data_IF_124144464466
#
_entry.id   IF_124144464466
#
_cell.length_a   1.000
_cell.length_b   1.000
_cell.length_c   1.000
_cell.angle_alpha   90.00
_cell.angle_beta   90.00
_cell.angle_gamma   90.00
#
_symmetry.space_group_name_H-M   'P 1'
#
loop_
_entity.id
_entity.type
_entity.pdbx_description
1 polymer ?
#
# COMPACT_ATOMS: atom_id res chain seq x y z
N UNK A 1 28.55 6.45 20.29
CA UNK A 1 27.94 5.16 19.65
C UNK A 1 28.71 4.53 18.27
N UNK A 2 29.28 3.21 18.92
CA UNK A 2 30.07 2.82 17.34
C UNK A 2 28.81 2.12 16.67
N UNK A 3 29.15 3.04 15.69
CA UNK A 3 28.43 2.87 14.30
C UNK A 3 28.87 1.46 13.77
N UNK A 4 27.97 0.47 13.48
CA UNK A 4 28.08 -0.68 13.13
C UNK A 4 27.70 -0.57 11.55
N UNK A 5 28.89 -1.25 11.14
CA UNK A 5 29.07 -1.46 9.17
C UNK A 5 27.99 -2.62 8.67
N UNK A 6 27.76 -2.28 7.45
CA UNK A 6 26.75 -3.29 7.18
C UNK A 6 27.72 -4.54 6.81
N UNK A 7 28.79 -4.77 6.67
CA UNK A 7 29.62 -6.01 6.81
C UNK A 7 29.51 -6.72 7.96
N UNK A 8 29.30 -6.29 9.11
CA UNK A 8 29.02 -6.83 10.24
C UNK A 8 27.68 -7.62 9.94
N UNK A 9 26.36 -7.14 9.54
CA UNK A 9 25.14 -6.78 9.54
C UNK A 9 25.39 -8.46 8.43
N UNK A 10 25.58 -8.22 7.39
CA UNK A 10 25.51 -9.59 6.45
C UNK A 10 26.38 -10.53 7.04
N UNK A 11 27.95 -10.72 7.93
CA UNK A 11 28.08 -11.48 8.44
C UNK A 11 27.07 -12.15 9.23
N UNK A 12 26.87 -11.41 9.97
CA UNK A 12 25.72 -12.35 11.34
C UNK A 12 24.40 -12.86 10.50
N UNK A 13 23.94 -12.31 9.76
CA UNK A 13 22.80 -13.27 8.54
C UNK A 13 23.44 -13.79 7.90
N UNK A 14 24.82 -14.35 7.49
CA UNK A 14 25.50 -15.14 6.57
C UNK A 14 25.62 -16.29 7.88
N UNK A 15 26.36 -15.89 8.71
CA UNK A 15 26.35 -17.47 9.75
C UNK A 15 25.13 -17.67 10.75
N UNK A 16 24.27 -17.18 11.16
CA UNK A 16 22.85 -17.49 11.60
C UNK A 16 21.43 -17.67 10.88
N UNK A 17 21.40 -17.00 9.94
CA UNK A 17 20.31 -16.74 8.80
C UNK A 17 19.93 -18.03 8.57
N UNK A 18 20.27 -18.98 8.72
CA UNK A 18 19.61 -20.78 8.49
C UNK A 18 19.88 -21.15 9.44
N UNK A 19 18.96 -21.89 10.48
CA UNK A 19 19.01 -22.58 11.78
C UNK A 19 19.13 -22.12 13.09
N UNK A 20 19.70 -20.63 12.79
CA UNK A 20 20.50 -19.78 14.03
C UNK A 20 19.34 -18.54 14.57
N UNK A 21 19.89 -18.01 15.38
CA UNK A 21 19.41 -17.00 16.02
C UNK A 21 20.55 -15.80 15.74
N UNK A 22 19.68 -14.28 15.17
CA UNK A 22 20.94 -13.33 15.02
C UNK A 22 20.24 -12.34 16.32
N UNK A 23 21.00 -11.61 17.18
CA UNK A 23 20.43 -10.22 17.92
C UNK A 23 21.44 -9.02 17.09
N UNK A 24 20.43 -8.12 16.86
CA UNK A 24 21.18 -6.72 16.75
C UNK A 24 20.81 -5.73 17.74
N UNK A 25 21.55 -5.88 18.49
CA UNK A 25 21.49 -5.07 20.16
C UNK A 25 21.12 -3.60 19.28
N UNK A 26 20.54 -2.67 20.48
CA UNK A 26 20.57 -0.89 20.45
C UNK A 26 21.18 -0.71 19.60
N UNK A 27 20.98 0.59 18.59
CA UNK A 27 21.97 1.36 18.06
C UNK A 27 21.74 1.53 16.21
N UNK A 28 22.55 2.21 15.63
CA UNK A 28 22.32 2.46 14.64
C UNK A 28 23.36 1.38 13.37
N UNK A 29 23.12 0.92 12.46
CA UNK A 29 23.85 0.24 11.47
C UNK A 29 23.71 0.28 10.17
N UNK A 30 24.66 1.33 9.48
CA UNK A 30 24.86 2.10 8.48
C UNK A 30 25.11 1.21 7.13
N UNK A 31 23.83 1.32 6.06
CA UNK A 31 23.50 0.65 5.18
C UNK A 31 24.07 1.44 4.01
N UNK A 32 24.84 0.97 3.00
CA UNK A 32 25.54 2.16 2.26
C UNK A 32 25.65 1.13 0.77
N UNK A 33 25.05 -0.09 0.76
CA UNK A 33 24.50 -0.82 -0.16
C UNK A 33 23.25 -1.61 -0.43
N UNK A 34 22.91 -1.68 -1.25
CA UNK A 34 22.04 -2.92 -1.24
C UNK A 34 21.44 -4.11 -0.53
N UNK A 35 20.95 -4.67 -0.07
CA UNK A 35 21.05 -5.85 1.40
C UNK A 35 19.89 -6.67 0.87
N UNK A 36 20.39 -7.90 1.26
CA UNK A 36 19.30 -8.93 1.44
C UNK A 36 19.87 -10.06 2.39
N UNK A 37 18.57 -10.20 2.99
CA UNK A 37 18.50 -11.49 3.84
C UNK A 37 18.33 -13.12 3.63
N UNK A 38 18.71 -14.11 3.29
CA UNK A 38 18.29 -15.22 3.39
C UNK A 38 17.95 -16.16 4.52
N UNK A 39 16.95 -16.26 5.10
CA UNK A 39 16.07 -16.50 6.38
C UNK A 39 15.64 -18.39 5.83
N UNK A 40 16.24 -19.45 7.25
CA UNK A 40 15.62 -20.46 6.67
C UNK A 40 15.51 -20.69 7.84
N UNK A 41 14.18 -21.12 8.86
CA UNK A 41 14.00 -21.76 9.98
C UNK A 41 14.97 -21.13 11.34
N UNK A 42 14.45 -19.86 10.97
CA UNK A 42 15.43 -19.01 12.27
C UNK A 42 15.13 -17.75 11.93
N UNK A 43 15.39 -16.72 13.02
CA UNK A 43 15.24 -15.57 14.11
C UNK A 43 15.92 -14.61 13.90
N UNK A 44 15.44 -13.29 14.01
CA UNK A 44 16.51 -12.12 14.58
C UNK A 44 15.31 -11.36 15.06
N UNK A 45 16.55 -11.05 16.07
CA UNK A 45 15.79 -10.01 17.24
C UNK A 45 16.23 -8.68 16.77
N UNK A 46 15.65 -7.59 16.37
CA UNK A 46 16.52 -6.48 16.53
C UNK A 46 16.12 -5.29 17.12
N UNK A 47 16.58 -4.97 17.91
CA UNK A 47 16.68 -3.62 19.09
C UNK A 47 17.22 -2.37 18.77
N UNK A 48 17.87 -2.60 16.97
CA UNK A 48 18.12 -1.27 16.81
C UNK A 48 17.94 -0.81 15.43
N UNK A 49 18.59 -0.01 14.77
CA UNK A 49 17.76 0.80 13.37
C UNK A 49 19.03 -0.02 12.24
N UNK A 50 18.28 -0.24 11.32
CA UNK A 50 19.30 -0.12 9.78
C UNK A 50 18.85 0.82 9.10
N UNK A 51 20.07 2.44 9.22
CA UNK A 51 19.98 3.47 8.74
C UNK A 51 20.75 3.08 6.90
N UNK A 52 19.92 3.58 6.44
CA UNK A 52 19.86 3.38 4.78
C UNK A 52 20.41 5.12 4.57
N UNK A 53 21.92 5.14 4.07
CA UNK A 53 22.46 6.29 3.61
C UNK A 53 21.10 6.67 2.30
N UNK A 54 21.45 7.78 2.94
CA UNK A 54 20.09 9.35 1.90
C UNK A 54 21.15 9.27 0.91
N UNK A 55 21.41 8.83 -0.18
CA UNK A 55 22.20 9.29 -1.41
C UNK A 55 20.75 8.76 -2.63
N UNK A 56 20.06 9.36 -3.12
CA UNK A 56 19.46 9.72 -3.86
C UNK A 56 20.22 9.28 -5.51
N UNK A 57 21.08 9.69 -5.82
CA UNK A 57 21.94 9.73 -6.93
C UNK A 57 22.52 7.97 -7.03
N UNK A 58 22.90 7.74 -5.96
CA UNK A 58 23.90 6.35 -5.62
C UNK A 58 22.16 5.13 -5.71
N UNK A 59 21.32 5.72 -5.34
CA UNK A 59 20.13 4.41 -4.80
C UNK A 59 19.28 4.24 -6.32
N UNK A 60 19.09 5.50 -7.47
CA UNK A 60 18.60 5.89 -8.38
C UNK A 60 19.18 4.94 -9.64
N UNK A 61 20.51 4.43 -9.47
CA UNK A 61 21.27 3.77 -10.39
C UNK A 61 20.56 2.23 -10.31
N UNK A 62 19.80 1.39 -11.46
CA UNK A 62 19.59 0.41 -11.16
C UNK A 62 20.62 -1.31 -10.58
N UNK A 63 21.67 -0.88 -11.09
CA UNK A 63 22.65 -1.88 -10.33
C UNK A 63 22.91 -2.02 -8.62
N UNK A 64 22.29 -0.82 -7.73
CA UNK A 64 22.52 -0.48 -6.68
C UNK A 64 20.84 -0.89 -5.59
N UNK A 65 20.10 -1.27 -6.65
CA UNK A 65 19.29 -1.77 -5.79
C UNK A 65 18.43 -3.20 -6.39
N UNK A 66 17.23 -3.69 -6.46
CA UNK A 66 16.71 -5.26 -6.38
C UNK A 66 15.63 -4.80 -6.99
N UNK A 67 15.01 -5.15 -8.16
CA UNK A 67 13.98 -5.32 -9.07
C UNK A 67 13.04 -6.66 -9.14
N UNK A 68 12.79 -6.80 -7.75
CA UNK A 68 12.04 -7.88 -7.05
C UNK A 68 10.44 -8.02 -6.77
N UNK A 69 10.39 -6.56 -7.03
CA UNK A 69 8.44 -6.43 -7.71
C UNK A 69 8.47 -6.36 -9.41
N UNK A 70 7.94 -7.34 -10.23
CA UNK A 70 7.96 -7.05 -11.18
C UNK A 70 6.96 -5.89 -11.97
N UNK A 71 5.65 -5.49 -10.95
CA UNK A 71 4.96 -4.30 -11.76
C UNK A 71 5.57 -2.96 -11.32
N UNK A 72 5.56 -2.28 -12.43
CA UNK A 72 6.04 -0.92 -12.54
C UNK A 72 7.28 -0.74 -12.13
N UNK A 73 8.20 -2.08 -12.66
CA UNK A 73 9.35 -1.96 -12.20
C UNK A 73 10.12 -1.33 -11.45
N UNK A 74 9.25 -2.00 -9.41
CA UNK A 74 9.56 -1.32 -8.02
C UNK A 74 11.04 -1.90 -7.75
N UNK A 75 12.11 -0.40 -7.35
CA UNK A 75 13.36 -0.88 -6.71
C UNK A 75 12.82 -0.91 -5.32
N UNK A 76 13.56 -2.22 -4.98
CA UNK A 76 13.93 -2.10 -3.62
C UNK A 76 15.37 -1.90 -3.48
N UNK A 77 15.74 -1.74 -2.04
CA UNK A 77 17.14 -1.67 -1.25
C UNK A 77 17.35 -2.80 -0.13
N UNK A 78 16.56 -3.86 -0.12
CA UNK A 78 16.39 -4.54 1.31
C UNK A 78 15.53 -5.80 0.89
N UNK A 79 15.68 -6.60 0.90
CA UNK A 79 15.01 -7.85 0.49
C UNK A 79 15.50 -9.26 1.32
N UNK A 80 14.21 -9.51 2.01
CA UNK A 80 14.33 -10.96 3.10
C UNK A 80 13.66 -11.74 2.03
N UNK A 81 14.16 -13.01 2.04
CA UNK A 81 13.78 -14.12 1.38
C UNK A 81 13.89 -15.52 2.13
N UNK A 82 13.37 -16.70 1.92
CA UNK A 82 13.32 -17.77 2.91
C UNK A 82 12.43 -18.04 3.19
N UNK A 83 12.35 -19.35 3.94
CA UNK A 83 11.07 -19.58 5.07
C UNK A 83 11.36 -20.03 5.99
N UNK A 84 10.28 -20.34 6.82
CA UNK A 84 10.04 -20.92 8.37
C UNK A 84 10.92 -20.18 9.33
N UNK A 85 10.89 -18.41 8.98
CA UNK A 85 11.51 -17.59 9.98
C UNK A 85 10.33 -16.67 10.97
N UNK A 86 11.43 -15.92 11.47
CA UNK A 86 10.77 -14.78 12.07
C UNK A 86 11.61 -13.72 12.62
N UNK A 87 11.31 -12.28 12.01
CA UNK A 87 12.34 -11.15 12.19
C UNK A 87 10.85 -10.15 13.28
N UNK A 88 11.80 -10.32 14.67
CA UNK A 88 11.16 -9.41 15.70
C UNK A 88 11.79 -8.31 16.25
N UNK A 89 11.33 -6.74 15.63
CA UNK A 89 12.13 -6.12 15.72
C UNK A 89 11.49 -5.29 17.20
N UNK A 90 10.99 -6.18 18.57
CA UNK A 90 10.62 -5.63 19.89
C UNK A 90 9.73 -3.73 20.13
N UNK A 91 9.89 -3.33 18.94
CA UNK A 91 8.95 -1.96 18.70
C UNK A 91 10.20 -1.29 19.25
N UNK A 92 11.44 -1.26 19.11
CA UNK A 92 12.19 -0.69 19.08
C UNK A 92 13.87 -0.38 17.98
N UNK A 93 13.78 -2.00 17.31
CA UNK A 93 14.27 -1.99 16.43
C UNK A 93 13.46 -1.85 14.77
N UNK A 94 14.26 -1.43 13.28
CA UNK A 94 13.47 -1.77 12.18
C UNK A 94 14.34 -0.93 11.17
N UNK A 95 14.15 0.00 10.09
CA UNK A 95 14.51 0.68 9.74
C UNK A 95 14.88 2.43 9.71
N UNK A 96 15.73 2.86 9.21
CA UNK A 96 15.62 4.78 9.31
C UNK A 96 15.74 4.81 7.78
N UNK A 97 14.86 5.36 6.98
CA UNK A 97 15.00 5.40 5.79
C UNK A 97 15.35 6.72 5.17
N UNK A 98 15.93 7.54 6.43
CA UNK A 98 16.08 9.19 5.74
C UNK A 98 15.19 9.63 4.54
N UNK A 99 13.90 9.53 4.76
CA UNK A 99 13.04 9.71 3.53
C UNK A 99 13.05 11.72 3.16
N UNK A 100 13.54 12.45 4.57
CA UNK A 100 13.32 13.84 3.81
C UNK A 100 14.26 14.16 2.52
N UNK A 101 15.36 13.37 2.74
CA UNK A 101 16.02 13.98 1.57
C UNK A 101 15.82 13.48 0.20
N UNK A 102 14.66 12.42 0.38
CA UNK A 102 14.28 11.95 -0.99
C UNK A 102 13.13 13.41 -1.36
N UNK A 103 11.99 13.00 -0.58
CA UNK A 103 11.17 14.13 -1.05
C UNK A 103 11.42 15.11 -0.92
N UNK A 104 12.61 15.90 -0.63
CA UNK A 104 13.17 17.12 -0.82
C UNK A 104 13.94 16.86 -2.27
N UNK A 105 14.59 16.21 -2.32
CA UNK A 105 14.94 15.91 -3.87
C UNK A 105 14.32 15.78 -4.93
N UNK A 106 12.80 15.25 -4.99
CA UNK A 106 11.58 15.14 -5.66
C UNK A 106 11.24 16.53 -5.27
N UNK A 107 11.17 17.59 -4.80
CA UNK A 107 10.23 18.86 -4.34
C UNK A 107 10.16 19.49 -5.90
N UNK A 108 11.69 19.59 -6.92
CA UNK A 108 11.62 20.09 -7.87
C UNK A 108 11.92 19.16 -9.24
N UNK A 109 11.48 18.02 -8.82
CA UNK A 109 12.33 17.02 -10.29
C UNK A 109 10.74 16.15 -9.87
N UNK A 110 10.96 15.87 -11.46
CA UNK A 110 9.78 14.71 -12.03
C UNK A 110 9.94 13.44 -11.39
N UNK A 111 9.13 12.57 -11.17
CA UNK A 111 8.78 11.65 -10.46
C UNK A 111 7.94 10.66 -11.55
N UNK A 112 8.54 9.06 -11.98
CA UNK A 112 8.25 7.89 -12.89
C UNK A 112 8.03 7.23 -12.47
N UNK A 113 7.51 6.01 -12.26
CA UNK A 113 7.06 4.59 -11.88
C UNK A 113 8.23 4.14 -12.62
N UNK A 114 9.31 3.33 -11.67
CA UNK A 114 10.25 2.88 -12.17
C UNK A 114 11.36 3.22 -12.07
N UNK A 115 11.42 4.48 -11.98
CA UNK A 115 12.46 5.18 -11.61
C UNK A 115 13.73 5.39 -10.66
N UNK A 116 13.71 4.22 -9.77
CA UNK A 116 14.55 3.52 -8.94
C UNK A 116 14.41 4.00 -7.58
N UNK A 117 13.57 4.76 -6.84
CA UNK A 117 12.85 5.32 -5.32
C UNK A 117 13.16 3.55 -4.88
N UNK A 118 13.66 3.21 -3.69
CA UNK A 118 14.02 2.09 -3.07
C UNK A 118 12.38 1.94 -2.15
N UNK A 119 11.77 0.46 -1.99
CA UNK A 119 10.93 0.20 -1.23
C UNK A 119 11.76 0.09 -0.10
N UNK A 120 11.25 0.40 0.70
CA UNK A 120 12.21 -0.23 2.00
C UNK A 120 12.50 -1.01 2.82
N UNK A 121 11.06 -2.34 2.90
CA UNK A 121 11.60 -3.32 3.04
C UNK A 121 10.43 -4.16 1.74
N UNK A 122 11.40 -5.28 1.24
CA UNK A 122 10.57 -5.93 0.81
C UNK A 122 10.24 -7.35 1.10
N UNK A 123 9.81 -8.30 1.40
CA UNK A 123 9.54 -9.16 1.20
C UNK A 123 9.19 -10.52 0.15
N UNK A 124 10.21 -11.01 -0.62
CA UNK A 124 10.30 -11.51 -1.60
C UNK A 124 10.49 -13.34 -1.84
N UNK A 125 9.95 -14.07 -2.33
CA UNK A 125 9.63 -15.38 -2.68
C UNK A 125 9.66 -15.98 -0.88
N UNK A 126 8.78 -15.37 -0.22
CA UNK A 126 8.63 -15.64 1.60
C UNK A 126 7.79 -16.86 1.16
N UNK A 127 8.30 -18.41 2.56
CA UNK A 127 7.45 -18.67 2.96
C UNK A 127 7.09 -18.87 3.93
N UNK A 128 5.67 -18.89 4.84
CA UNK A 128 6.02 -18.87 6.38
C UNK A 128 7.00 -17.64 6.95
N UNK A 129 6.68 -16.88 6.68
CA UNK A 129 7.66 -15.67 7.13
C UNK A 129 7.02 -14.61 8.22
N UNK A 130 7.43 -14.20 9.07
CA UNK A 130 6.48 -13.44 10.55
C UNK A 130 7.70 -11.96 10.33
N UNK A 131 7.02 -11.15 10.58
CA UNK A 131 7.80 -9.71 10.90
C UNK A 131 6.80 -9.32 11.75
N UNK A 132 7.53 -8.94 13.00
CA UNK A 132 6.72 -8.59 14.34
C UNK A 132 7.32 -7.04 15.00
N UNK A 133 6.74 -6.42 15.19
CA UNK A 133 6.92 -5.06 15.81
C UNK A 133 7.69 -3.86 15.37
N UNK A 134 8.01 -4.16 14.37
CA UNK A 134 8.80 -3.58 13.17
C UNK A 134 8.43 -2.31 12.46
N UNK A 135 9.63 -1.29 12.75
CA UNK A 135 9.48 0.09 12.68
C UNK A 135 10.29 0.86 11.47
N UNK A 136 9.56 1.58 10.42
CA UNK A 136 10.19 2.08 9.67
C UNK A 136 9.67 3.44 9.35
N UNK A 137 10.99 3.95 9.78
CA UNK A 137 10.96 6.02 9.87
C UNK A 137 11.21 6.25 8.62
N UNK A 138 10.63 6.98 8.24
CA UNK A 138 10.88 8.37 6.95
C UNK A 138 11.59 7.34 5.82
N UNK A 139 9.89 6.42 5.41
CA UNK A 139 10.45 5.88 4.09
C UNK A 139 10.76 6.44 3.30
N UNK A 140 11.67 6.56 2.12
CA UNK A 140 11.73 7.26 0.74
C UNK A 140 10.55 7.18 0.23
N UNK A 141 10.15 5.87 -0.19
CA UNK A 141 9.05 5.55 -1.24
C UNK A 141 8.24 4.65 0.01
N UNK A 142 7.13 2.95 -0.90
CA UNK A 142 6.72 2.37 -0.19
C UNK A 142 7.69 1.60 0.97
N UNK A 143 6.88 1.86 1.85
CA UNK A 143 7.50 1.37 3.19
C UNK A 143 7.56 -0.21 3.41
N UNK A 144 6.87 -0.53 3.16
CA UNK A 144 6.44 -2.36 2.49
C UNK A 144 6.21 -2.71 1.54
N UNK A 145 7.05 -4.00 0.98
CA UNK A 145 5.76 -4.71 -0.04
C UNK A 145 6.23 -6.24 0.60
N UNK A 146 5.05 -7.21 -0.51
CA UNK A 146 5.36 -8.78 -0.51
C UNK A 146 5.16 -9.38 -1.49
N UNK A 147 6.04 -9.54 -2.28
CA UNK A 147 6.20 -10.29 -3.45
C UNK A 147 6.34 -11.69 -3.01
N UNK A 148 5.24 -12.59 -4.29
CA UNK A 148 5.85 -13.66 -4.83
C UNK A 148 5.98 -14.60 -3.10
N UNK A 149 4.84 -14.74 -2.40
CA UNK A 149 5.11 -15.30 -1.14
C UNK A 149 4.03 -15.66 -0.90
N UNK A 150 3.69 -16.59 0.62
CA UNK A 150 2.75 -17.00 0.59
C UNK A 150 2.58 -17.67 2.41
N UNK A 151 1.67 -17.51 2.94
CA UNK A 151 1.61 -17.79 4.83
C UNK A 151 2.73 -16.27 5.42
N UNK A 152 2.22 -15.17 4.77
CA UNK A 152 3.01 -14.22 5.53
C UNK A 152 2.07 -13.26 6.54
N UNK A 153 2.96 -13.08 7.84
CA UNK A 153 2.85 -12.32 8.98
C UNK A 153 2.93 -11.22 9.09
N UNK A 154 2.76 -9.87 8.89
CA UNK A 154 2.84 -8.87 9.73
C UNK A 154 2.20 -8.45 10.85
N UNK A 155 2.75 -8.70 12.11
CA UNK A 155 2.02 -8.02 13.13
C UNK A 155 2.81 -7.12 14.19
N UNK A 156 2.06 -5.80 14.42
CA UNK A 156 2.50 -4.62 15.06
C UNK A 156 3.51 -3.73 14.17
N UNK A 157 3.16 -3.62 12.52
CA UNK A 157 4.23 -2.80 11.72
C UNK A 157 3.87 -1.07 11.91
N UNK A 158 4.77 -0.70 12.47
CA UNK A 158 5.00 0.99 11.88
C UNK A 158 5.43 1.83 11.13
N UNK A 159 4.98 2.56 10.14
CA UNK A 159 5.06 3.27 9.17
C UNK A 159 5.31 4.57 9.35
N UNK A 160 6.45 5.66 9.29
CA UNK A 160 5.96 7.11 9.48
C UNK A 160 6.88 7.51 8.63
N UNK A 161 6.36 7.84 7.26
CA UNK A 161 6.00 9.28 6.61
C UNK A 161 5.63 10.35 6.63
N UNK A 162 6.44 11.40 7.57
CA UNK A 162 5.74 12.61 7.78
C UNK A 162 7.10 13.54 7.35
N UNK A 163 6.36 14.50 6.54
CA UNK A 163 7.62 15.86 6.06
C UNK A 163 7.96 16.49 7.09
N UNK A 164 9.09 16.69 7.37
CA UNK A 164 9.58 17.72 8.88
C UNK A 164 10.02 19.07 8.40
N UNK A 165 9.98 19.41 7.07
CA UNK A 165 10.81 20.62 6.33
C UNK A 165 9.95 21.47 6.19
N UNK A 166 10.05 22.74 7.18
CA UNK A 166 9.40 23.69 7.17
C UNK A 166 8.94 24.64 6.09
N UNK A 167 9.58 24.49 5.11
CA UNK A 167 9.35 24.97 3.90
C UNK A 167 8.09 24.46 3.42
N UNK A 168 7.97 22.96 3.53
CA UNK A 168 6.61 22.36 2.85
C UNK A 168 5.34 22.55 3.53
N UNK A 169 5.61 22.97 4.93
CA UNK A 169 4.47 22.91 5.95
C UNK A 169 3.49 23.72 4.93
N UNK A 170 1.74 23.14 5.42
CA UNK A 170 0.84 23.91 4.11
C UNK A 170 1.01 23.88 2.83
N UNK A 171 1.97 23.48 1.75
CA UNK A 171 1.66 23.41 0.43
C UNK A 171 1.21 22.05 -0.05
N UNK A 172 1.21 21.63 -1.04
CA UNK A 172 1.17 20.58 -1.64
C UNK A 172 2.38 19.67 -1.96
N UNK A 173 3.21 20.52 -1.74
CA UNK A 173 4.42 19.88 -1.65
C UNK A 173 4.56 19.01 0.07
N UNK A 174 3.71 19.31 0.83
CA UNK A 174 4.13 18.62 2.66
C UNK A 174 3.71 17.24 2.08
N UNK A 175 2.75 17.07 0.45
CA UNK A 175 2.82 15.58 0.60
C UNK A 175 3.74 14.82 0.37
N UNK A 176 4.24 13.47 0.35
CA UNK A 176 5.07 12.47 0.99
C UNK A 176 4.47 11.86 -0.34
N UNK A 177 4.88 11.75 -1.94
CA UNK A 177 3.95 11.23 -2.60
C UNK A 177 4.45 9.78 -2.35
N UNK A 178 3.69 8.69 -2.77
CA UNK A 178 4.20 7.37 -2.69
C UNK A 178 4.96 6.62 -1.85
N UNK A 179 4.62 7.00 -0.49
CA UNK A 179 5.01 6.37 0.63
C UNK A 179 4.24 5.27 1.16
N UNK A 180 3.42 4.67 0.65
CA UNK A 180 2.38 3.60 0.66
C UNK A 180 3.04 2.67 2.20
N UNK A 181 2.44 2.18 2.19
CA UNK A 181 1.99 1.66 4.04
C UNK A 181 2.96 0.23 3.54
N UNK A 182 2.21 -0.59 3.02
CA UNK A 182 2.40 -1.97 2.04
C UNK A 182 1.71 -2.22 0.98
N UNK A 183 2.51 -3.23 0.01
CA UNK A 183 2.34 -3.14 -1.13
C UNK A 183 1.87 -4.90 -1.40
N UNK A 184 1.02 -5.36 -1.84
CA UNK A 184 0.61 -7.16 -1.67
C UNK A 184 1.03 -7.23 -3.59
N UNK A 185 1.75 -8.19 -3.63
CA UNK A 185 1.84 -8.91 -5.28
C UNK A 185 1.85 -10.55 -5.20
N UNK A 186 1.61 -11.15 -6.28
CA UNK A 186 1.28 -12.64 -6.19
C UNK A 186 1.49 -13.19 -4.82
N UNK A 187 0.52 -13.29 -4.05
CA UNK A 187 0.78 -13.54 -2.54
C UNK A 187 -0.66 -14.10 -2.16
N UNK A 188 -0.54 -15.00 -1.08
CA UNK A 188 -1.56 -15.97 -0.66
C UNK A 188 -1.15 -16.10 0.74
N UNK A 189 -2.56 -16.27 1.66
CA UNK A 189 -2.46 -16.18 2.90
C UNK A 189 -1.24 -15.08 3.27
N UNK A 190 -1.81 -14.09 3.44
CA UNK A 190 -1.21 -12.54 4.32
C UNK A 190 -2.01 -12.28 5.18
N UNK A 191 -1.86 -12.47 6.44
CA UNK A 191 -2.01 -11.81 7.90
C UNK A 191 -1.22 -10.27 7.69
N UNK A 192 -2.23 -8.88 8.35
CA UNK A 192 -1.80 -8.01 7.95
C UNK A 192 -2.50 -7.25 9.98
N UNK A 193 -1.54 -7.00 10.72
CA UNK A 193 -1.92 -7.00 12.06
C UNK A 193 -1.35 -5.89 12.99
N UNK A 194 -2.73 -5.34 13.02
CA UNK A 194 -1.64 -4.26 14.18
C UNK A 194 -1.36 -2.86 14.10
N UNK A 195 -0.88 -2.71 12.38
CA UNK A 195 -0.86 -1.79 11.52
C UNK A 195 -0.83 0.07 12.13
N UNK A 196 0.28 0.53 11.98
CA UNK A 196 -0.36 2.17 12.52
C UNK A 196 0.80 2.84 11.36
N UNK A 197 0.44 3.42 10.30
CA UNK A 197 0.53 3.73 9.13
C UNK A 197 0.86 5.27 8.90
N UNK A 198 1.52 6.52 8.89
CA UNK A 198 1.43 7.83 8.72
C UNK A 198 2.50 7.59 7.31
N UNK A 199 1.58 8.14 5.78
CA UNK A 199 1.94 7.91 4.70
C UNK A 199 1.15 8.93 3.82
N UNK A 200 1.69 9.40 2.45
CA UNK A 200 1.21 10.46 1.19
C UNK A 200 0.59 9.47 0.71
N UNK A 201 -0.29 8.55 0.45
CA UNK A 201 -0.65 7.76 -0.80
C UNK A 201 -1.27 6.23 -0.17
N UNK A 202 -0.90 5.50 -0.81
CA UNK A 202 -2.31 4.06 -0.16
C UNK A 202 -1.70 3.84 0.74
N UNK A 203 -2.45 3.83 1.58
CA UNK A 203 -2.22 2.65 3.94
C UNK A 203 -1.70 1.34 3.11
N UNK A 204 -2.78 0.65 2.63
CA UNK A 204 -2.67 -0.64 2.19
C UNK A 204 -2.96 -0.85 0.81
N UNK A 205 -2.15 -1.34 -0.22
CA UNK A 205 -2.59 -1.80 -1.98
C UNK A 205 -2.10 -3.17 -2.01
N UNK A 206 -3.36 -3.37 -2.25
CA UNK A 206 -3.96 -4.77 -2.57
C UNK A 206 -3.85 -5.14 -4.25
N UNK A 207 -2.09 -5.29 -4.74
CA UNK A 207 -2.09 -5.31 -6.37
C UNK A 207 -2.40 -6.86 -6.97
N UNK A 208 -2.51 -7.20 -8.32
CA UNK A 208 -2.81 -8.87 -8.54
C UNK A 208 -2.32 -8.87 -8.03
N UNK A 209 -3.03 -10.62 -7.82
CA UNK A 209 -2.68 -12.19 -7.87
C UNK A 209 -2.79 -11.90 -6.36
N UNK A 210 -3.14 -11.60 -5.42
CA UNK A 210 -2.96 -11.25 -3.94
C UNK A 210 -3.87 -11.75 -3.33
N UNK A 211 -4.34 -13.31 -2.68
CA UNK A 211 -5.59 -13.74 -2.06
C UNK A 211 -5.63 -14.52 -1.15
N UNK A 212 -6.63 -14.32 -0.38
CA UNK A 212 -6.74 -14.82 1.22
C UNK A 212 -5.97 -13.69 1.91
N UNK A 213 -6.83 -12.51 2.08
CA UNK A 213 -5.74 -11.65 2.77
C UNK A 213 -6.36 -11.29 4.08
N UNK A 214 -6.01 -10.74 4.90
CA UNK A 214 -6.52 -10.52 6.33
C UNK A 214 -5.78 -8.93 6.87
N UNK A 215 -6.65 -8.03 6.65
CA UNK A 215 -5.95 -6.73 7.46
C UNK A 215 -6.79 -6.43 8.90
N UNK A 216 -6.04 -6.56 9.86
CA UNK A 216 -7.08 -6.11 11.48
C UNK A 216 -6.17 -5.60 12.12
N UNK A 217 -6.94 -4.33 12.88
CA UNK A 217 -6.49 -3.38 13.67
C UNK A 217 -5.66 -2.50 12.61
N UNK A 218 -5.77 -1.93 12.06
CA UNK A 218 -5.08 -0.93 11.39
C UNK A 218 -5.55 0.72 11.15
N UNK A 219 -4.64 1.59 11.85
CA UNK A 219 -4.61 3.00 11.35
C UNK A 219 -3.99 3.30 10.38
N UNK A 220 -4.60 3.68 9.54
CA UNK A 220 -4.18 4.69 8.45
C UNK A 220 -3.92 6.30 8.50
N UNK A 221 -2.98 7.13 8.94
CA UNK A 221 -2.86 8.46 8.97
C UNK A 221 -2.36 9.21 7.60
N UNK A 222 -3.53 9.76 7.41
CA UNK A 222 -3.12 10.62 5.81
C UNK A 222 -3.45 10.04 4.76
N UNK A 223 -2.53 10.64 3.53
CA UNK A 223 -2.64 9.40 2.21
C UNK A 223 -3.88 9.12 1.48
N UNK A 224 -4.01 8.49 0.19
CA UNK A 224 -5.18 8.30 -0.34
C UNK A 224 -6.10 7.17 -0.21
N UNK A 225 -6.12 6.26 1.11
CA UNK A 225 -6.94 5.64 1.51
C UNK A 225 -6.16 3.97 1.27
N UNK A 226 -7.22 2.61 1.38
CA UNK A 226 -6.70 1.70 1.31
C UNK A 226 -7.03 1.32 -0.15
N UNK A 227 -6.06 0.88 -1.23
CA UNK A 227 -6.08 0.79 -2.55
C UNK A 227 -6.48 -1.01 -2.96
N UNK A 228 -7.47 -1.35 -3.75
CA UNK A 228 -7.27 -2.37 -4.72
C UNK A 228 -6.89 -1.82 -5.80
N UNK A 229 -5.42 -1.94 -5.85
CA UNK A 229 -4.85 -1.68 -7.63
C UNK A 229 -3.84 -0.66 -7.28
N UNK A 230 -3.50 0.31 -8.69
CA UNK A 230 -4.31 -0.20 -9.92
C UNK A 230 -3.76 -1.56 -10.15
N UNK A 231 -5.10 -2.60 -10.81
CA UNK A 231 -5.07 -3.60 -11.65
C UNK A 231 -5.44 -3.55 -13.11
N UNK A 232 -5.43 -4.61 -13.92
CA UNK A 232 -5.50 -4.09 -15.39
C UNK A 232 -4.48 -3.70 -16.01
N UNK A 233 -3.27 -3.28 -15.90
CA UNK A 233 -2.44 -2.39 -16.44
C UNK A 233 -1.42 -3.58 -17.57
N UNK A 234 -1.64 -4.51 -17.68
CA UNK A 234 -0.70 -5.56 -18.58
C UNK A 234 -1.66 -6.07 -19.09
N UNK A 235 -1.69 -6.15 -20.48
CA UNK A 235 -2.60 -7.19 -21.20
C UNK A 235 -2.63 -8.15 -20.70
N UNK A 236 -1.43 -9.28 -21.07
CA UNK A 236 -1.22 -10.65 -21.02
C UNK A 236 -1.23 -10.83 -19.32
N UNK A 237 -0.99 -10.19 -18.42
CA UNK A 237 -1.31 -10.15 -17.39
C UNK A 237 -2.32 -9.81 -16.51
N UNK A 238 -3.29 -10.95 -16.18
CA UNK A 238 -4.80 -10.68 -15.60
C UNK A 238 -4.62 -10.70 -13.90
N UNK A 239 -4.94 -9.37 -13.87
CA UNK A 239 -5.02 -9.33 -11.93
C UNK A 239 -6.00 -9.95 -11.31
N UNK A 240 -5.92 -10.62 -10.61
CA UNK A 240 -7.11 -11.88 -9.79
C UNK A 240 -6.18 -11.11 -8.12
N UNK A 241 -7.39 -10.62 -7.84
CA UNK A 241 -7.78 -10.66 -6.30
C UNK A 241 -9.01 -11.14 -5.47
N UNK A 242 -8.66 -12.31 -4.95
CA UNK A 242 -10.15 -12.84 -4.05
C UNK A 242 -9.92 -13.13 -2.57
N UNK A 243 -10.81 -12.92 -1.89
CA UNK A 243 -11.07 -13.50 -0.46
C UNK A 243 -10.29 -12.32 0.41
N UNK A 244 -10.54 -11.30 0.72
CA UNK A 244 -9.87 -10.07 1.43
C UNK A 244 -10.91 -9.81 2.19
N UNK A 245 -10.40 -9.99 3.97
CA UNK A 245 -11.30 -9.52 5.00
C UNK A 245 -10.64 -8.17 5.74
N UNK A 246 -11.07 -7.32 5.82
CA UNK A 246 -10.42 -5.64 6.32
C UNK A 246 -11.63 -5.81 7.67
N UNK A 247 -10.93 -6.02 8.69
CA UNK A 247 -11.36 -5.39 10.16
C UNK A 247 -11.00 -4.63 10.85
N UNK A 248 -11.90 -3.51 11.78
CA UNK A 248 -11.54 -2.49 12.71
C UNK A 248 -10.30 -1.97 12.10
N UNK A 249 -10.64 -0.79 10.89
CA UNK A 249 -10.13 0.12 10.40
C UNK A 249 -10.18 1.38 10.32
N UNK A 250 -9.24 2.51 10.60
CA UNK A 250 -9.27 3.66 11.67
C UNK A 250 -8.77 4.58 10.40
N UNK A 251 -9.57 5.25 9.52
CA UNK A 251 -8.37 6.37 8.96
C UNK A 251 -8.83 7.89 9.48
N UNK A 252 -7.42 8.04 9.58
CA UNK A 252 -7.31 9.82 10.37
C UNK A 252 -6.74 10.62 9.60
N UNK A 253 -7.30 11.55 9.00
CA UNK A 253 -7.10 12.80 8.08
C UNK A 253 -6.19 14.19 9.46
N UNK A 254 -4.66 13.94 9.02
CA UNK A 254 -3.46 14.61 9.54
C UNK A 254 -4.34 15.93 9.24
N UNK A 255 -3.01 17.13 10.63
CA UNK A 255 -3.47 18.51 10.20
C UNK A 255 -2.79 18.57 8.68
N UNK A 256 -4.18 19.31 8.22
CA UNK A 256 -3.56 19.75 6.81
C UNK A 256 -2.44 20.77 6.49
N UNK A 257 -2.00 20.86 7.11
CA UNK A 257 -0.59 22.22 7.30
C UNK A 257 0.70 21.09 7.30
N UNK A 258 0.55 19.48 7.86
CA UNK A 258 1.46 18.56 7.78
C UNK A 258 1.01 17.54 6.87
N UNK A 259 0.47 16.95 6.09
CA UNK A 259 0.00 16.44 5.26
C UNK A 259 -1.89 16.65 4.88
N UNK A 260 -2.37 16.97 4.08
CA UNK A 260 -3.31 17.19 3.75
C UNK A 260 -4.72 16.25 3.06
N UNK A 261 -3.79 14.86 2.61
CA UNK A 261 -4.64 14.05 2.24
C UNK A 261 -5.00 12.78 2.89
N UNK A 262 -6.64 12.49 2.76
CA UNK A 262 -7.15 11.56 3.19
C UNK A 262 -8.26 11.21 2.50
N UNK A 263 -8.07 10.52 1.41
CA UNK A 263 -8.56 10.72 0.14
C UNK A 263 -9.60 9.99 0.23
N UNK A 264 -9.97 8.55 0.38
CA UNK A 264 -10.43 7.22 0.40
C UNK A 264 -10.38 6.62 2.07
N UNK A 265 -11.23 5.49 2.24
CA UNK A 265 -11.41 5.09 3.27
C UNK A 265 -11.18 3.68 2.70
N UNK A 266 -11.94 3.06 1.49
CA UNK A 266 -11.00 1.72 0.80
C UNK A 266 -11.94 2.64 -0.48
N UNK A 267 -10.87 2.54 -1.54
CA UNK A 267 -11.13 2.43 -2.97
C UNK A 267 -10.57 1.49 -3.95
N UNK A 268 -11.02 1.35 -5.09
CA UNK A 268 -11.00 0.41 -6.09
C UNK A 268 -10.40 0.92 -7.81
N UNK A 269 -9.07 0.66 -8.09
CA UNK A 269 -8.96 1.28 -9.19
C UNK A 269 -8.54 0.39 -10.30
N UNK A 270 -8.89 0.64 -11.32
CA UNK A 270 -8.51 -0.36 -12.85
C UNK A 270 -7.78 0.83 -13.64
N UNK A 271 -7.37 0.02 -14.71
CA UNK A 271 -6.54 0.62 -15.92
C UNK A 271 -7.80 0.58 -16.53
N UNK A 272 -8.08 1.39 -17.46
CA UNK A 272 -9.03 1.67 -18.69
C UNK A 272 -8.54 0.41 -19.78
N UNK A 273 -9.52 -0.15 -20.77
CA UNK A 273 -9.75 -1.68 -21.92
C UNK A 273 -8.66 -1.10 -22.73
N UNK A 274 -8.44 0.56 -22.97
CA UNK A 274 -7.37 1.00 -23.93
C UNK A 274 -6.03 0.53 -23.84
N UNK A 275 -4.89 0.16 -24.66
CA UNK A 275 -3.49 0.07 -24.67
C UNK A 275 -2.86 1.79 -24.19
N UNK A 276 -2.80 2.64 -23.19
CA UNK A 276 -1.62 4.04 -23.66
C UNK A 276 -0.16 4.25 -22.90
N UNK A 277 0.90 4.07 -24.18
CA UNK A 277 1.81 3.81 -24.12
C UNK A 277 2.50 2.48 -23.41
N UNK A 278 3.63 2.19 -22.65
CA UNK A 278 3.94 0.98 -21.95
C UNK A 278 4.17 1.05 -20.60
N UNK A 279 4.25 -0.10 -19.59
CA UNK A 279 4.44 -0.19 -18.54
C UNK A 279 6.12 0.39 -18.21
N UNK A 280 6.84 1.19 -17.20
CA UNK A 280 6.02 0.81 -16.12
C UNK A 280 4.83 1.73 -15.92
N UNK A 281 4.85 3.05 -16.98
CA UNK A 281 3.95 3.96 -16.55
C UNK A 281 2.57 4.13 -17.60
N UNK A 282 2.88 3.62 -18.99
CA UNK A 282 1.83 3.63 -19.51
C UNK A 282 1.34 2.20 -19.38
N UNK A 283 0.10 1.79 -20.02
CA UNK A 283 -0.73 0.39 -19.53
C UNK A 283 -1.70 0.17 -20.26
N UNK A 284 -2.59 -0.72 -19.56
CA UNK A 284 -4.02 -1.22 -19.98
C UNK A 284 -4.49 -2.01 -20.32
N UNK A 285 -6.11 -2.34 -20.44
CA UNK A 285 -6.17 -3.59 -21.21
C UNK A 285 -6.23 -4.93 -20.66
N UNK A 286 -5.58 -4.76 -19.45
CA UNK A 286 -5.54 -6.22 -18.81
C UNK A 286 -6.98 -6.16 -18.19
N UNK A 287 -7.30 -7.83 -18.13
CA UNK A 287 -8.15 -8.13 -17.35
C UNK A 287 -7.96 -8.73 -15.96
N UNK A 288 -9.23 -9.64 -16.03
CA UNK A 288 -8.85 -9.87 -14.30
C UNK A 288 -10.00 -9.85 -13.53
N UNK A 289 -10.22 -10.01 -12.06
CA UNK A 289 -11.44 -9.86 -11.35
C UNK A 289 -10.78 -9.42 -9.63
N UNK A 290 -11.62 -8.73 -8.96
CA UNK A 290 -11.75 -8.45 -7.74
C UNK A 290 -12.82 -9.03 -7.17
N UNK A 291 -12.69 -10.31 -5.79
CA UNK A 291 -14.22 -10.43 -5.97
C UNK A 291 -14.19 -11.03 -4.01
N UNK A 292 -14.90 -11.15 -3.52
CA UNK A 292 -14.91 -11.76 -2.11
C UNK A 292 -14.56 -10.99 -1.20
N UNK A 293 -14.26 -9.36 -1.20
CA UNK A 293 -14.22 -8.20 -0.54
C UNK A 293 -14.54 -8.20 0.50
N UNK A 294 -14.39 -7.91 2.18
CA UNK A 294 -15.26 -7.20 3.12
C UNK A 294 -14.79 -5.85 4.05
N UNK A 295 -15.05 -5.51 3.90
CA UNK A 295 -14.90 -3.98 4.60
C UNK A 295 -15.71 -3.30 5.74
N UNK A 296 -14.78 -4.06 7.21
CA UNK A 296 -15.95 -3.98 8.37
C UNK A 296 -15.34 -3.43 9.58
N UNK A 297 -16.60 -2.51 10.25
CA UNK A 297 -15.85 -1.66 11.50
C UNK A 297 -15.02 -0.69 10.47
N UNK A 298 -15.20 0.28 10.01
CA UNK A 298 -14.60 1.46 9.47
C UNK A 298 -14.88 2.74 10.24
N UNK A 299 -13.75 3.08 10.78
CA UNK A 299 -14.11 4.22 11.82
C UNK A 299 -13.30 5.72 10.65
N UNK A 300 -13.91 7.15 10.28
CA UNK A 300 -13.22 7.74 9.26
C UNK A 300 -13.42 8.93 10.05
N UNK A 301 -12.29 9.69 10.27
CA UNK A 301 -12.24 10.98 10.24
C UNK A 301 -11.62 12.13 8.98
N UNK A 302 -13.22 12.60 8.83
CA UNK A 302 -13.06 13.86 7.48
C UNK A 302 -12.81 13.12 6.22
N UNK A 303 -12.58 12.12 6.05
CA UNK A 303 -12.01 11.09 4.76
C UNK A 303 -13.00 11.91 3.37
N UNK A 304 -12.30 12.08 2.07
CA UNK A 304 -12.91 13.03 0.84
C UNK A 304 -14.06 12.22 0.28
N UNK A 305 -13.54 11.27 -0.19
CA UNK A 305 -14.81 10.29 -0.96
C UNK A 305 -14.52 8.59 0.02
N UNK A 306 -15.74 8.44 0.76
CA UNK A 306 -15.01 7.51 1.54
C UNK A 306 -15.11 5.63 0.94
N UNK A 307 -16.33 5.45 0.06
CA UNK A 307 -16.04 4.28 -0.61
C UNK A 307 -15.94 4.71 -2.24
N UNK A 308 -15.07 4.37 -3.17
CA UNK A 308 -14.71 4.70 -4.24
C UNK A 308 -14.33 4.09 -5.21
N UNK A 309 -14.80 3.75 -6.03
CA UNK A 309 -14.57 3.09 -7.81
C UNK A 309 -14.22 3.62 -9.14
N UNK A 310 -13.36 3.22 -9.65
CA UNK A 310 -13.39 3.54 -10.96
C UNK A 310 -12.61 2.74 -12.15
N UNK A 311 -12.61 2.43 -13.08
CA UNK A 311 -12.20 1.68 -13.84
C UNK A 311 -11.63 2.50 -15.11
N UNK A 312 -11.40 3.87 -14.70
CA UNK A 312 -10.81 4.61 -16.17
C UNK A 312 -9.07 5.12 -15.56
N UNK A 313 -8.31 4.36 -14.71
CA UNK A 313 -6.99 4.79 -14.81
C UNK A 313 -6.06 4.95 -15.91
N UNK A 314 -5.53 6.06 -16.00
CA UNK A 314 -4.61 5.89 -17.27
C UNK A 314 -5.59 6.31 -18.83
N UNK A 315 -7.50 6.20 -18.10
CA UNK A 315 -7.84 6.79 -19.26
C UNK A 315 -8.23 7.98 -20.07
N UNK A 316 -8.50 8.08 -21.16
CA UNK A 316 -8.86 9.50 -22.49
C UNK A 316 -10.46 9.11 -22.51
N UNK A 317 -10.70 10.43 -22.66
CA UNK A 317 -12.46 10.10 -23.45
C UNK A 317 -12.60 9.55 -24.78
N UNK A 318 -13.33 8.48 -24.39
CA UNK A 318 -13.45 7.34 -25.84
C UNK A 318 -12.86 5.97 -25.96
N UNK A 319 -12.25 5.87 -24.85
CA UNK A 319 -11.10 4.78 -24.32
C UNK A 319 -12.49 3.63 -24.26
N UNK A 320 -11.81 2.23 -24.53
CA UNK A 320 -12.92 0.99 -24.34
C UNK A 320 -12.80 0.83 -22.53
N UNK A 321 -13.92 0.74 -22.40
CA UNK A 321 -14.12 0.24 -21.04
C UNK A 321 -13.06 -1.06 -20.24
N UNK A 322 -12.79 -0.87 -19.37
CA UNK A 322 -11.53 -1.47 -18.61
C UNK A 322 -12.48 -3.16 -18.58
N UNK A 323 -11.47 -4.07 -18.56
CA UNK A 323 -11.92 -5.60 -18.73
C UNK A 323 -11.78 -6.29 -17.37
N UNK A 324 -11.67 -5.66 -16.73
CA UNK A 324 -11.44 -6.69 -14.79
C UNK A 324 -12.76 -6.19 -14.78
N UNK A 325 -13.38 -7.16 -13.73
CA UNK A 325 -14.40 -7.38 -13.29
C UNK A 325 -14.45 -7.39 -11.45
N UNK A 326 -15.23 -6.37 -11.05
CA UNK A 326 -15.50 -6.27 -9.04
C UNK A 326 -16.82 -6.70 -9.09
N UNK A 327 -16.82 -7.89 -8.13
CA UNK A 327 -18.16 -8.49 -7.67
C UNK A 327 -17.89 -8.74 -6.03
N UNK A 328 -19.01 -8.69 -5.76
CA UNK A 328 -19.12 -9.27 -4.10
C UNK A 328 -18.39 -8.67 -3.67
N UNK A 329 -18.51 -7.56 -2.99
CA UNK A 329 -18.24 -6.68 -2.21
C UNK A 329 -19.24 -6.34 -1.21
N UNK A 330 -18.30 -6.39 0.02
CA UNK A 330 -19.53 -5.55 1.61
C UNK A 330 -19.06 -4.75 2.20
N UNK A 331 -19.65 -3.86 2.45
CA UNK A 331 -18.90 -2.61 2.81
C UNK A 331 -19.98 -2.63 4.84
N UNK A 332 -19.40 -2.76 5.88
CA UNK A 332 -20.63 -3.35 7.22
C UNK A 332 -19.86 -2.58 7.97
N UNK A 333 -21.20 -1.79 8.54
CA UNK A 333 -20.48 -1.30 9.97
C UNK A 333 -19.33 0.07 9.57
N UNK A 334 -19.44 1.26 8.70
CA UNK A 334 -18.60 2.39 8.26
C UNK A 334 -19.51 3.22 9.00
N UNK A 335 -18.29 4.14 9.74
CA UNK A 335 -19.24 5.74 10.63
C UNK A 335 -18.10 6.49 10.67
N UNK A 336 -18.67 7.59 10.93
CA UNK A 336 -17.99 8.72 11.07
C UNK A 336 -18.05 9.95 9.84
N UNK A 337 -16.97 11.12 9.83
CA UNK A 337 -16.88 11.76 9.03
C UNK A 337 -16.34 12.05 7.23
N UNK A 338 -16.93 12.68 6.62
CA UNK A 338 -16.61 13.08 5.24
C UNK A 338 -16.34 14.32 5.20
N UNK A 339 -15.37 14.72 4.11
CA UNK A 339 -15.42 16.42 3.33
C UNK A 339 -16.47 16.52 2.56
N UNK A 340 -17.15 15.78 1.53
CA UNK A 340 -17.98 15.29 0.57
C UNK A 340 -18.98 14.45 0.70
N UNK A 341 -20.52 15.18 0.46
CA UNK A 341 -21.32 14.53 0.58
C UNK A 341 -21.90 13.38 -0.45
N UNK A 342 -20.92 13.11 -1.06
CA UNK A 342 -20.34 12.35 -1.93
C UNK A 342 -19.96 11.08 -0.77
N UNK A 343 -20.67 10.12 -0.34
CA UNK A 343 -20.20 9.18 0.44
C UNK A 343 -19.90 7.84 -0.04
N UNK A 344 -20.66 7.09 -0.99
CA UNK A 344 -20.13 6.15 -2.13
C UNK A 344 -20.24 6.69 -3.92
N UNK A 345 -19.07 6.56 -4.63
CA UNK A 345 -19.13 6.80 -5.80
C UNK A 345 -18.53 5.33 -6.38
N UNK A 346 -19.42 4.23 -7.50
CA UNK A 346 -19.03 3.74 -7.53
C UNK A 346 -19.28 3.70 -9.57
N UNK A 347 -18.07 3.65 -10.13
CA UNK A 347 -18.19 3.65 -11.44
C UNK A 347 -17.74 2.52 -12.23
N UNK A 348 -18.56 1.52 -12.01
CA UNK A 348 -18.42 0.33 -12.78
C UNK A 348 -18.07 0.15 -14.37
N UNK A 349 -17.18 -0.98 -15.34
CA UNK A 349 -16.72 -0.77 -16.19
C UNK A 349 -18.28 -1.55 -17.30
N UNK A 350 -18.56 -0.62 -18.17
CA UNK A 350 -19.90 -0.90 -18.72
C UNK A 350 -19.58 -1.94 -19.61
N UNK A 351 -18.43 -3.08 -19.98
CA UNK A 351 -18.11 -3.94 -20.45
C UNK A 351 -18.17 -5.22 -19.36
N UNK A 352 -18.26 -5.11 -18.00
CA UNK A 352 -18.12 -6.07 -16.86
C UNK A 352 -18.78 -5.67 -15.83
N UNK A 353 -20.14 -4.99 -15.92
CA UNK A 353 -20.95 -4.15 -14.64
C UNK A 353 -20.54 -5.30 -13.52
N UNK A 354 -20.34 -4.44 -12.39
CA UNK A 354 -20.07 -5.32 -11.29
C UNK A 354 -21.79 -5.41 -10.24
N UNK A 355 -21.57 -7.15 -10.13
CA UNK A 355 -22.54 -7.58 -9.06
C UNK A 355 -22.45 -7.93 -7.83
N UNK A 356 -23.71 -7.70 -7.14
CA UNK A 356 -23.51 -8.19 -5.63
C UNK A 356 -22.51 -7.17 -4.97
N UNK A 357 -22.52 -5.77 -4.55
CA UNK A 357 -22.32 -4.80 -4.04
C UNK A 357 -23.38 -5.10 -2.84
N UNK A 358 -22.73 -5.23 -1.58
CA UNK A 358 -23.57 -5.07 -0.57
C UNK A 358 -22.92 -3.85 0.88
N UNK A 359 -24.01 -2.81 1.13
CA UNK A 359 -24.06 -2.07 2.61
C UNK A 359 -25.18 -2.14 3.19
N UNK A 360 -24.15 -2.10 4.34
CA UNK A 360 -24.76 -2.41 5.85
C UNK A 360 -24.31 -1.81 6.98
N UNK A 361 -25.28 -0.78 7.61
CA UNK A 361 -25.20 0.05 9.04
C UNK A 361 -23.48 0.89 7.68
N UNK A 362 -24.04 1.76 7.23
CA UNK A 362 -23.27 2.85 6.77
C UNK A 362 -23.72 3.68 6.79
N UNK A 363 -23.06 4.63 8.11
CA UNK A 363 -23.27 6.06 8.92
C UNK A 363 -22.20 6.91 8.31
N UNK A 364 -22.03 7.62 7.66
CA UNK A 364 -21.03 8.68 7.33
C UNK A 364 -21.29 9.75 7.30
N UNK A 365 -21.10 10.81 8.09
CA UNK A 365 -21.52 12.10 8.32
C UNK A 365 -21.08 13.47 7.37
N UNK A 366 -21.49 13.86 5.87
CA UNK A 366 -21.35 14.97 5.01
C UNK A 366 -21.01 15.84 6.46
N UNK A 367 -20.88 17.05 5.34
CA UNK A 367 -19.71 18.22 5.99
C UNK A 367 -21.05 19.37 6.02
N UNK A 368 -21.75 20.03 6.86
CA UNK A 368 -22.57 20.35 6.86
C UNK A 368 -24.38 20.39 7.09
N UNK A 369 -24.10 19.26 7.68
CA UNK A 369 -25.42 18.24 7.52
C UNK A 369 -26.36 18.17 6.42
N UNK A 370 -25.15 17.91 5.39
CA UNK A 370 -25.95 18.11 3.87
C UNK A 370 -26.19 16.44 4.03
N UNK A 371 -27.53 16.11 3.25
CA UNK A 371 -27.74 15.07 3.21
C UNK A 371 -26.62 13.86 1.71
N UNK A 372 -26.27 12.88 2.27
CA UNK A 372 -25.71 12.05 1.66
C UNK A 372 -25.70 11.63 0.69
N UNK A 373 -25.20 11.40 -0.68
CA UNK A 373 -24.89 11.17 -1.64
C UNK A 373 -24.30 10.04 -2.46
N UNK A 374 -25.24 8.82 -3.10
CA UNK A 374 -24.53 7.70 -3.49
C UNK A 374 -24.59 7.89 -5.11
N UNK A 375 -23.23 7.22 -6.18
CA UNK A 375 -23.23 7.42 -7.13
C UNK A 375 -22.52 5.72 -7.55
N UNK A 376 -23.64 5.50 -8.59
CA UNK A 376 -23.70 4.18 -9.04
C UNK A 376 -23.45 4.16 -10.60
N UNK A 377 -22.64 3.71 -11.46
CA UNK A 377 -22.55 3.62 -12.78
C UNK A 377 -22.29 2.24 -13.17
N UNK A 378 -23.13 1.38 -14.39
CA UNK A 378 -22.82 -0.17 -14.09
C UNK A 378 -23.07 -1.18 -12.96
N UNK A 379 -23.66 -0.68 -12.30
CA UNK A 379 -23.61 -1.53 -10.94
C UNK A 379 -24.77 -2.46 -11.31
N UNK A 380 -24.60 -3.42 -11.44
CA UNK A 380 -25.50 -4.97 -11.79
C UNK A 380 -26.48 -5.08 -10.80
N UNK A 381 -26.09 -5.28 -9.39
CA UNK A 381 -26.80 -4.99 -8.28
C UNK A 381 -25.86 -4.89 -6.86
N UNK A 382 -26.84 -3.89 -6.33
CA UNK A 382 -26.51 -3.45 -5.10
C UNK A 382 -27.45 -3.62 -4.10
N UNK A 383 -27.32 -3.74 -2.58
CA UNK A 383 -28.21 -3.99 -1.54
C UNK A 383 -27.90 -2.89 -0.57
N UNK A 384 -28.67 -2.43 -0.17
CA UNK A 384 -28.37 -1.86 0.99
C UNK A 384 -28.34 -0.01 1.33
N UNK A 385 -28.41 0.82 0.21
CA UNK A 385 -28.41 2.21 -0.30
C UNK A 385 -29.94 2.36 -0.41
N UNK A 386 -30.16 3.83 0.08
CA UNK A 386 -31.31 4.49 0.22
C UNK A 386 -31.61 4.79 -1.50
N UNK A 387 -30.91 5.20 -2.40
CA UNK A 387 -30.97 5.38 -3.56
C UNK A 387 -29.71 5.01 -4.15
N UNK A 388 -29.49 4.22 -5.17
CA UNK A 388 -28.27 4.24 -6.17
C UNK A 388 -28.63 3.98 -7.47
N UNK A 389 -28.20 4.97 -8.31
CA UNK A 389 -28.52 5.09 -9.69
C UNK A 389 -27.46 3.90 -10.64
N UNK A 390 -28.51 2.26 -10.35
CA UNK A 390 -27.76 1.76 -10.99
C UNK A 390 -27.43 1.08 -12.26
N UNK A 391 -28.50 2.40 -13.56
CA UNK A 391 -28.44 2.08 -15.08
C UNK A 391 -28.14 3.58 -15.36
N UNK A 392 -27.44 4.37 -14.96
CA UNK A 392 -26.54 5.46 -15.58
C UNK A 392 -25.54 5.13 -16.61
N UNK A 393 -25.89 5.16 -18.07
CA UNK A 393 -24.53 5.30 -18.57
C UNK A 393 -23.67 6.53 -18.90
N UNK A 394 -22.63 6.28 -18.44
CA UNK A 394 -21.40 7.44 -18.09
C UNK A 394 -20.85 8.11 -19.70
#
# INVERSE_FOLDING_TARGET
MIQTSITKVEAAIARCGHFGTTVFGPGQYNITRKMTWDLVSSRVDMHGYLNFKPDPEYWLNANNTYRVIFIQDQASWFVITGHDFIVDAHASGGINGNGQTWWSFYGNRSRSDGDGRPVSLTLSNVTRGVIKDFRIEAQPFWCNAIADSKEVVYDGMYCNATNQDPLYAGQNSSVVPNTDGINTYRSDQVSLLRFDITCGDDCLAIKGNSTNIVAKDITCRGGNGIAFGSLGQYVDLPDIVDNVVMEDIKMIRLDPQVQPNMVSGVYLKTWTGTVHGSPPTGGGGGGGFVSNVVAKRVSLDRVTVPIHLYQTNGGHSGDEPSKLQFSNLTFNDWTGTSLRNTIVDIECSAAVPCPNIRFHDVDIAPPNGTAPSYKCINVASEFGLPACNATGTS
#
